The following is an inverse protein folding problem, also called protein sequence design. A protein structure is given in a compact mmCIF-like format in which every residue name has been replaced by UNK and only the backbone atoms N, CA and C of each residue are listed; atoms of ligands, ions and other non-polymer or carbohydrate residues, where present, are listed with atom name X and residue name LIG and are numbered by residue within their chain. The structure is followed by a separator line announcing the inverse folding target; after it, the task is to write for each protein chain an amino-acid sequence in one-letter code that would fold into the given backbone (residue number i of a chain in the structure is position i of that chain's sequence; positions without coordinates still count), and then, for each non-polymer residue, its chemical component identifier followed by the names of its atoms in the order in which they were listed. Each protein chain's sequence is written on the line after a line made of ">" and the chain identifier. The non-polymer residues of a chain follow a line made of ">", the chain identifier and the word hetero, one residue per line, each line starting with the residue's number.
data_IF_545110414773
#
_entry.id   IF_545110414773
#
_cell.length_a   1.000
_cell.length_b   1.000
_cell.length_c   1.000
_cell.angle_alpha   90.00
_cell.angle_beta   90.00
_cell.angle_gamma   90.00
#
_symmetry.space_group_name_H-M   'P 1'
#
loop_
_entity.id
_entity.type
_entity.pdbx_description
1 polymer ?
#
# COMPACT_ATOMS: atom_id res chain seq x y z
N UNK A 1 15.61 -36.41 -12.32
CA UNK A 1 15.30 -37.36 -13.55
C UNK A 1 14.97 -36.48 -14.79
N UNK A 2 14.49 -35.50 -14.95
CA UNK A 2 13.78 -34.67 -15.84
C UNK A 2 14.35 -34.54 -17.53
N UNK A 3 15.50 -34.58 -17.26
CA UNK A 3 17.06 -34.28 -18.56
C UNK A 3 17.29 -35.25 -19.22
N UNK A 4 17.17 -36.57 -19.05
CA UNK A 4 18.09 -37.84 -19.12
C UNK A 4 17.76 -38.38 -20.83
N UNK A 5 16.36 -37.74 -21.25
CA UNK A 5 15.55 -38.27 -22.27
C UNK A 5 16.24 -37.52 -23.73
N UNK A 6 16.71 -36.06 -23.15
CA UNK A 6 17.13 -35.25 -24.68
C UNK A 6 18.68 -35.56 -24.39
N UNK A 7 19.65 -36.14 -23.85
CA UNK A 7 20.95 -36.86 -24.05
C UNK A 7 20.73 -38.02 -23.97
N UNK A 8 20.13 -38.96 -24.51
CA UNK A 8 20.23 -40.17 -24.38
C UNK A 8 20.82 -40.61 -26.36
N UNK A 9 20.87 -39.99 -27.27
CA UNK A 9 21.42 -39.97 -28.01
C UNK A 9 22.52 -39.37 -28.89
N UNK A 10 23.26 -38.78 -27.31
CA UNK A 10 24.19 -38.05 -27.93
C UNK A 10 25.58 -38.57 -27.12
N UNK A 11 26.70 -38.71 -28.66
CA UNK A 11 28.17 -39.40 -28.26
C UNK A 11 28.60 -38.80 -26.91
N UNK A 12 29.31 -39.24 -25.82
CA UNK A 12 30.37 -38.22 -24.97
C UNK A 12 29.74 -38.43 -23.78
N UNK A 13 28.27 -38.64 -23.66
CA UNK A 13 27.29 -38.05 -22.05
C UNK A 13 27.57 -39.26 -21.25
N UNK A 14 28.35 -38.78 -20.14
CA UNK A 14 29.32 -39.71 -18.89
C UNK A 14 27.79 -40.07 -17.75
N UNK A 15 27.20 -41.67 -18.09
CA UNK A 15 25.94 -41.57 -17.29
C UNK A 15 26.65 -42.44 -15.84
N UNK A 16 27.89 -42.57 -15.30
CA UNK A 16 28.14 -43.34 -14.21
C UNK A 16 28.67 -42.45 -13.27
N UNK A 17 28.68 -41.02 -13.70
CA UNK A 17 29.68 -40.07 -12.89
C UNK A 17 28.67 -39.44 -12.11
N UNK A 18 28.76 -39.05 -11.15
CA UNK A 18 27.87 -38.07 -9.83
C UNK A 18 28.08 -36.75 -10.18
N UNK A 19 26.74 -36.59 -10.65
CA UNK A 19 26.55 -35.07 -11.16
C UNK A 19 27.03 -33.91 -10.50
N UNK A 20 27.23 -34.21 -8.95
CA UNK A 20 28.46 -32.87 -8.71
C UNK A 20 29.75 -33.70 -8.02
N UNK A 21 30.69 -32.90 -7.86
CA UNK A 21 31.91 -33.32 -7.06
C UNK A 21 31.97 -32.26 -5.98
N UNK A 22 31.06 -32.46 -4.71
CA UNK A 22 31.61 -31.50 -3.90
C UNK A 22 32.87 -31.48 -2.54
N UNK A 23 32.92 -31.00 -1.80
CA UNK A 23 33.69 -31.43 -0.37
C UNK A 23 32.90 -31.56 0.14
N UNK A 24 33.14 -32.69 1.58
CA UNK A 24 31.82 -32.55 2.76
C UNK A 24 31.43 -31.62 2.78
N UNK A 25 30.55 -31.28 3.55
CA UNK A 25 29.76 -29.96 4.02
C UNK A 25 30.39 -30.45 5.82
N UNK A 26 31.19 -29.43 6.17
CA UNK A 26 31.05 -29.28 7.52
C UNK A 26 30.67 -28.44 7.60
N UNK A 27 29.78 -28.28 9.17
CA UNK A 27 29.27 -27.21 9.64
C UNK A 27 30.25 -25.96 9.75
N UNK A 28 30.14 -24.94 8.68
CA UNK A 28 31.32 -24.10 9.07
C UNK A 28 30.60 -22.91 10.15
N UNK A 29 31.86 -22.74 11.26
CA UNK A 29 30.90 -22.14 12.86
C UNK A 29 30.26 -20.83 12.37
N UNK A 30 28.72 -20.89 11.92
CA UNK A 30 27.95 -19.92 11.73
C UNK A 30 27.18 -19.88 13.27
N UNK A 31 27.64 -20.40 14.39
CA UNK A 31 27.55 -19.78 15.31
C UNK A 31 27.74 -17.90 15.64
N UNK A 32 27.04 -17.28 15.48
CA UNK A 32 27.42 -15.67 15.32
C UNK A 32 28.16 -15.42 16.43
N UNK A 33 29.09 -15.45 15.99
CA UNK A 33 29.90 -14.42 16.89
C UNK A 33 29.90 -13.05 16.34
N UNK A 34 28.58 -12.37 16.55
CA UNK A 34 28.12 -11.03 16.87
C UNK A 34 29.86 -10.89 18.02
N UNK A 35 30.77 -9.79 17.00
CA UNK A 35 31.40 -8.98 17.22
C UNK A 35 31.12 -8.19 18.65
N UNK A 36 30.51 -8.73 19.63
CA UNK A 36 30.12 -7.85 20.90
C UNK A 36 30.83 -6.41 20.56
N UNK A 37 29.98 -4.86 20.94
CA UNK A 37 30.38 -4.29 20.67
C UNK A 37 31.35 -4.14 21.96
N UNK A 38 32.49 -3.03 21.75
CA UNK A 38 33.03 -3.09 22.34
C UNK A 38 32.92 -2.65 23.83
N UNK A 39 32.63 -3.31 24.68
CA UNK A 39 32.53 -3.26 26.47
C UNK A 39 33.08 -2.25 26.72
N UNK A 40 34.25 -1.15 26.11
CA UNK A 40 35.33 -0.01 26.99
C UNK A 40 34.64 0.40 28.07
N UNK A 41 35.52 0.31 29.61
CA UNK A 41 35.04 0.83 30.49
C UNK A 41 35.03 2.46 30.03
N UNK A 42 35.21 3.38 29.32
CA UNK A 42 35.82 4.42 29.08
C UNK A 42 34.81 5.02 27.72
N UNK A 43 33.62 3.69 27.75
CA UNK A 43 32.74 4.64 26.88
C UNK A 43 31.23 4.30 27.27
N UNK A 44 30.66 5.00 27.64
CA UNK A 44 29.28 5.36 28.14
C UNK A 44 28.07 4.71 26.83
N UNK A 45 27.37 3.39 26.81
CA UNK A 45 26.10 2.97 25.97
C UNK A 45 25.16 3.37 26.40
N UNK A 46 24.35 4.22 26.14
CA UNK A 46 23.13 4.33 25.96
C UNK A 46 22.07 4.63 25.21
N UNK A 47 21.10 3.16 25.82
CA UNK A 47 19.80 3.04 24.88
C UNK A 47 18.76 3.78 24.94
N UNK A 48 19.23 4.42 23.10
CA UNK A 48 17.97 5.26 22.86
C UNK A 48 16.74 5.04 23.02
N UNK A 49 15.61 5.56 24.01
CA UNK A 49 14.33 4.59 23.38
C UNK A 49 13.52 5.72 22.71
N UNK A 50 13.63 5.79 21.40
CA UNK A 50 12.21 6.47 20.36
C UNK A 50 11.34 6.79 21.32
N UNK A 51 10.14 6.03 21.82
CA UNK A 51 9.39 7.01 22.44
C UNK A 51 9.21 8.10 23.96
N UNK A 52 10.44 7.64 24.61
CA UNK A 52 10.72 8.76 25.48
C UNK A 52 11.41 9.91 24.76
N UNK A 53 11.92 9.56 24.37
CA UNK A 53 12.60 10.58 23.52
C UNK A 53 11.88 11.61 22.69
N UNK A 54 10.76 10.67 21.66
CA UNK A 54 9.83 11.58 20.98
C UNK A 54 8.94 12.58 22.43
N UNK A 55 8.28 11.90 23.30
CA UNK A 55 7.58 12.44 24.38
C UNK A 55 8.58 13.63 25.12
N UNK A 56 10.10 13.71 25.45
CA UNK A 56 10.54 14.43 25.44
C UNK A 56 10.95 15.58 24.77
N UNK A 57 10.27 15.51 23.33
CA UNK A 57 10.33 16.51 22.50
C UNK A 57 9.06 17.40 21.81
N UNK A 58 8.16 15.89 22.57
CA UNK A 58 7.03 16.65 22.07
C UNK A 58 5.87 17.44 22.59
N UNK A 59 5.89 18.94 21.73
CA UNK A 59 5.30 20.06 21.95
C UNK A 59 6.82 21.06 22.28
N UNK A 60 7.95 20.89 21.76
CA UNK A 60 9.02 21.29 21.40
C UNK A 60 9.42 22.03 20.36
N UNK A 61 9.07 23.11 19.49
CA UNK A 61 9.74 23.76 18.88
C UNK A 61 10.57 24.79 18.22
N UNK A 62 11.37 24.62 17.14
CA UNK A 62 12.23 25.11 16.73
C UNK A 62 12.04 26.15 15.80
N UNK A 63 12.27 27.43 15.81
CA UNK A 63 12.34 28.56 14.77
C UNK A 63 13.21 28.90 14.59
N UNK A 64 13.29 28.83 13.11
CA UNK A 64 14.74 29.01 11.74
C UNK A 64 14.96 29.87 11.68
N UNK A 65 13.91 31.12 11.60
CA UNK A 65 13.52 32.45 11.04
C UNK A 65 14.86 33.52 11.25
N UNK A 66 15.25 33.48 11.97
CA UNK A 66 16.41 34.26 13.10
C UNK A 66 18.25 33.55 12.49
N UNK A 67 17.88 32.15 12.52
CA UNK A 67 18.73 31.61 12.72
C UNK A 67 19.85 32.01 11.17
N UNK A 68 21.43 32.57 11.67
CA UNK A 68 22.27 33.24 10.80
C UNK A 68 23.77 32.29 11.10
N UNK A 69 23.74 31.60 10.31
CA UNK A 69 25.20 30.70 9.91
C UNK A 69 26.16 31.17 8.95
N UNK A 70 25.68 32.62 8.35
CA UNK A 70 27.11 33.68 7.83
C UNK A 70 28.24 33.21 8.88
N UNK A 71 29.57 33.20 8.37
CA UNK A 71 31.08 33.17 9.05
C UNK A 71 31.05 34.69 9.26
N UNK A 72 30.25 36.05 9.48
CA UNK A 72 30.48 37.17 10.40
C UNK A 72 30.25 37.00 12.00
N UNK A 73 31.25 36.93 12.27
CA UNK A 73 31.20 36.67 13.82
C UNK A 73 30.14 37.90 14.17
N UNK A 74 29.83 38.85 13.90
CA UNK A 74 28.93 40.35 14.97
C UNK A 74 27.23 39.81 15.44
N UNK A 75 26.86 39.40 14.36
CA UNK A 75 25.73 38.85 14.55
C UNK A 75 25.05 37.17 14.19
N UNK A 76 26.12 36.16 14.58
CA UNK A 76 25.69 34.58 14.45
C UNK A 76 25.11 34.47 15.47
N UNK A 77 23.45 33.79 15.47
CA UNK A 77 22.13 33.73 16.35
C UNK A 77 21.82 32.58 15.93
N UNK A 78 21.82 31.69 16.93
CA UNK A 78 21.23 30.34 16.34
C UNK A 78 19.81 29.71 16.46
N UNK A 79 18.96 28.92 16.73
CA UNK A 79 17.90 28.71 16.83
C UNK A 79 17.52 28.89 18.00
N UNK A 80 16.21 29.78 17.94
CA UNK A 80 15.61 30.21 19.16
C UNK A 80 14.70 29.57 20.18
N UNK A 81 14.22 28.68 20.68
CA UNK A 81 13.71 28.21 21.63
C UNK A 81 12.04 28.61 21.92
N UNK A 82 11.47 28.74 21.07
CA UNK A 82 9.46 29.01 21.57
C UNK A 82 9.25 28.14 22.02
N UNK A 83 8.89 28.62 23.90
CA UNK A 83 7.77 28.00 24.67
C UNK A 83 6.58 28.38 24.16
N UNK A 84 5.18 27.47 24.53
CA UNK A 84 4.23 27.29 24.10
C UNK A 84 2.99 28.55 24.24
N UNK A 85 3.97 29.61 25.02
CA UNK A 85 3.45 30.58 25.64
C UNK A 85 4.01 31.92 24.92
N UNK A 86 3.90 32.62 23.58
CA UNK A 86 3.87 33.85 23.58
C UNK A 86 3.59 33.75 21.72
N UNK A 87 2.22 34.93 22.38
CA UNK A 87 1.52 35.29 21.26
C UNK A 87 1.42 34.59 20.09
N UNK A 88 0.15 34.78 19.63
CA UNK A 88 -0.72 34.10 18.53
C UNK A 88 -0.81 35.47 17.58
N UNK A 89 -0.51 37.36 18.05
CA UNK A 89 -0.33 38.70 17.67
C UNK A 89 0.93 38.60 16.72
N UNK A 90 0.65 38.67 15.30
CA UNK A 90 1.40 38.93 14.39
C UNK A 90 1.23 38.40 13.12
N UNK A 91 1.71 37.15 12.29
CA UNK A 91 1.62 37.17 11.03
C UNK A 91 1.41 36.01 10.80
N UNK A 92 0.22 35.40 10.40
CA UNK A 92 -0.38 33.91 9.72
C UNK A 92 -1.64 34.37 9.62
N UNK A 93 -2.12 33.82 8.31
CA UNK A 93 -3.27 34.71 7.97
C UNK A 93 -4.11 33.40 8.81
N UNK A 94 -5.39 33.55 9.61
CA UNK A 94 -6.17 32.41 10.03
C UNK A 94 -7.09 32.01 8.98
N UNK A 95 -6.99 30.19 9.41
CA UNK A 95 -8.14 29.50 8.80
C UNK A 95 -9.07 29.78 9.20
N UNK A 96 -11.07 29.85 8.17
CA UNK A 96 -11.88 30.61 8.28
C UNK A 96 -12.31 29.62 10.41
N UNK A 97 -12.04 28.87 10.18
CA UNK A 97 -12.29 27.76 11.58
C UNK A 97 -11.81 28.29 12.32
N UNK A 98 -10.45 28.60 12.63
CA UNK A 98 -9.59 28.96 13.77
C UNK A 98 -10.35 30.75 13.75
N UNK A 99 -10.54 31.12 12.85
CA UNK A 99 -11.22 32.89 12.85
C UNK A 99 -12.47 32.33 13.51
N UNK A 100 -13.37 31.75 13.42
CA UNK A 100 -14.38 31.62 13.93
C UNK A 100 -14.76 31.37 15.77
N UNK A 101 -13.56 29.99 15.96
CA UNK A 101 -13.22 30.03 17.01
C UNK A 101 -12.99 31.19 18.32
N UNK A 102 -11.82 31.58 17.23
CA UNK A 102 -11.84 33.64 18.23
C UNK A 102 -12.75 34.08 17.92
N UNK A 103 -13.57 34.10 17.29
CA UNK A 103 -14.67 35.31 17.21
C UNK A 103 -15.61 34.95 18.23
N UNK A 104 -15.59 33.93 18.75
CA UNK A 104 -17.29 33.07 19.34
C UNK A 104 -16.30 33.38 20.97
N UNK A 105 -14.94 33.13 21.27
CA UNK A 105 -14.28 33.29 22.00
C UNK A 105 -14.10 34.77 22.81
N UNK A 106 -14.07 35.85 21.94
CA UNK A 106 -13.97 37.55 21.91
C UNK A 106 -15.26 38.03 22.18
N UNK A 107 -16.64 37.12 21.55
CA UNK A 107 -18.06 37.48 21.61
C UNK A 107 -18.96 37.03 23.01
N UNK A 108 -17.73 35.58 23.65
CA UNK A 108 -17.88 35.40 25.09
C UNK A 108 -17.44 36.42 26.00
N UNK A 109 -16.29 36.91 25.71
CA UNK A 109 -15.35 37.68 26.72
C UNK A 109 -16.45 39.24 26.84
N UNK A 110 -16.65 39.63 25.42
CA UNK A 110 -17.40 40.42 25.40
C UNK A 110 -18.81 40.79 26.06
N UNK A 111 -19.52 39.28 26.05
CA UNK A 111 -21.01 39.46 26.65
C UNK A 111 -20.40 39.53 28.58
N UNK A 112 -19.41 38.54 28.87
CA UNK A 112 -18.20 38.55 30.36
C UNK A 112 -18.08 40.25 30.94
N UNK A 113 -17.68 40.68 29.86
CA UNK A 113 -17.54 42.61 29.91
C UNK A 113 -18.35 42.80 30.24
N UNK A 114 -19.25 42.64 29.92
CA UNK A 114 -20.93 43.66 29.90
C UNK A 114 -21.47 43.34 31.01
N UNK A 115 -21.60 42.34 31.29
CA UNK A 115 -22.23 41.59 32.54
C UNK A 115 -21.24 42.22 33.71
N UNK A 116 -20.23 42.63 33.81
CA UNK A 116 -19.55 42.95 34.65
C UNK A 116 -19.71 44.47 34.87
N UNK A 117 -19.85 45.23 34.15
CA UNK A 117 -19.81 46.56 33.80
C UNK A 117 -21.22 46.15 34.24
N UNK A 118 -22.51 45.83 33.93
CA UNK A 118 -23.91 46.05 34.55
C UNK A 118 -23.65 45.87 36.30
N UNK A 119 -22.80 45.39 36.39
CA UNK A 119 -22.91 45.15 38.45
C UNK A 119 -22.14 46.29 38.81
N UNK A 120 -21.16 47.16 38.29
CA UNK A 120 -20.40 48.47 38.66
C UNK A 120 -21.79 49.79 38.65
N UNK A 121 -22.63 49.55 39.24
CA UNK A 121 -24.14 50.44 39.46
C UNK A 121 -24.29 51.48 38.54
N UNK A 122 -24.46 51.49 36.93
CA UNK A 122 -24.34 52.77 36.15
C UNK A 122 -26.15 53.24 35.85
N UNK A 123 -26.56 53.55 35.47
CA UNK A 123 -27.61 55.10 35.78
C UNK A 123 -28.65 54.34 34.91
N UNK A 124 -29.75 54.46 35.04
CA UNK A 124 -30.91 53.61 34.74
C UNK A 124 -31.51 53.45 33.07
N UNK A 125 -30.54 54.59 32.31
CA UNK A 125 -30.68 55.01 30.90
C UNK A 125 -29.52 54.05 30.05
N UNK A 126 -28.73 53.92 30.98
CA UNK A 126 -27.00 52.99 30.46
C UNK A 126 -27.59 51.83 30.86
N UNK A 127 -28.23 51.31 32.03
CA UNK A 127 -28.53 49.80 31.92
C UNK A 127 -29.47 49.30 31.09
N UNK A 128 -30.65 50.25 30.36
CA UNK A 128 -31.40 49.75 29.31
C UNK A 128 -30.40 49.69 28.51
N UNK A 129 -30.00 50.55 28.08
CA UNK A 129 -28.89 50.59 26.49
C UNK A 129 -28.04 49.25 26.49
N UNK A 130 -27.90 48.79 27.38
CA UNK A 130 -26.50 47.81 28.03
C UNK A 130 -27.29 47.06 27.93
N UNK A 131 -28.70 46.29 28.20
CA UNK A 131 -29.19 44.82 28.26
C UNK A 131 -29.55 44.89 27.03
N UNK A 132 -29.99 45.95 26.29
CA UNK A 132 -30.50 45.75 24.72
C UNK A 132 -28.97 45.14 24.39
N UNK A 133 -27.77 45.49 24.29
CA UNK A 133 -26.62 44.88 23.44
C UNK A 133 -26.07 43.67 23.93
N UNK A 134 -26.41 43.52 25.04
CA UNK A 134 -26.16 42.02 26.04
C UNK A 134 -27.32 41.05 25.10
N UNK A 135 -28.50 41.20 24.86
CA UNK A 135 -29.44 40.71 23.67
C UNK A 135 -29.40 40.49 22.41
N UNK A 136 -28.69 41.75 21.77
CA UNK A 136 -27.88 41.81 20.26
C UNK A 136 -26.59 40.41 20.38
N UNK A 137 -26.24 40.98 21.14
CA UNK A 137 -24.74 39.75 21.29
C UNK A 137 -25.46 38.16 21.49
N UNK A 138 -26.20 37.49 22.16
CA UNK A 138 -27.19 36.47 22.35
C UNK A 138 -27.55 36.29 21.07
N UNK A 139 -28.30 37.19 20.87
CA UNK A 139 -29.23 36.96 19.14
C UNK A 139 -28.32 36.70 18.19
N UNK A 140 -26.86 37.50 17.88
CA UNK A 140 -26.04 37.27 17.44
C UNK A 140 -25.10 36.07 16.88
N UNK A 141 -24.94 35.30 18.53
CA UNK A 141 -24.42 34.10 19.22
C UNK A 141 -25.55 32.81 18.60
N UNK A 142 -26.48 33.33 18.75
CA UNK A 142 -27.67 32.32 18.01
C UNK A 142 -27.42 32.26 16.79
N UNK A 143 -27.25 32.97 16.12
CA UNK A 143 -27.10 33.30 14.41
C UNK A 143 -26.16 32.15 14.10
N UNK A 144 -25.04 32.96 14.55
CA UNK A 144 -23.69 32.03 14.48
C UNK A 144 -23.77 30.90 14.52
N UNK A 145 -24.10 30.43 15.76
CA UNK A 145 -24.30 28.49 16.07
C UNK A 145 -25.31 28.25 15.08
N UNK A 146 -26.15 28.41 14.67
CA UNK A 146 -27.10 27.94 13.96
C UNK A 146 -27.10 27.96 12.54
N UNK A 147 -26.15 28.72 11.56
CA UNK A 147 -25.26 29.03 10.35
C UNK A 147 -24.45 27.75 10.47
N UNK A 148 -23.93 27.30 11.41
CA UNK A 148 -22.39 26.39 11.62
C UNK A 148 -23.32 24.95 11.76
N UNK A 149 -24.53 24.63 12.38
CA UNK A 149 -25.15 23.54 12.70
C UNK A 149 -26.22 23.00 11.18
N UNK A 150 -26.68 24.29 10.06
CA UNK A 150 -27.15 24.16 9.05
C UNK A 150 -26.24 23.79 8.50
N UNK A 151 -24.69 23.49 8.03
CA UNK A 151 -23.86 23.05 6.92
C UNK A 151 -23.40 21.53 7.25
N UNK A 152 -23.79 20.79 8.47
CA UNK A 152 -23.60 19.84 8.52
C UNK A 152 -24.91 19.06 8.12
N UNK A 153 -26.54 19.56 8.77
CA UNK A 153 -27.28 18.52 8.73
C UNK A 153 -28.29 19.12 7.22
N UNK A 154 -27.44 19.12 6.17
CA UNK A 154 -27.67 19.27 4.66
C UNK A 154 -27.38 17.86 4.22
N UNK A 155 -26.69 16.90 4.61
CA UNK A 155 -26.21 15.83 4.40
C UNK A 155 -26.79 14.69 4.67
N UNK A 156 -27.96 14.81 5.50
CA UNK A 156 -28.67 13.72 6.36
C UNK A 156 -30.51 14.01 5.80
N UNK A 157 -31.14 15.24 5.76
CA UNK A 157 -32.47 15.68 5.14
C UNK A 157 -32.73 14.85 3.97
N UNK A 158 -32.13 15.24 2.58
CA UNK A 158 -32.00 14.51 2.19
C UNK A 158 -32.33 13.31 1.12
N UNK A 159 -31.86 12.54 1.82
CA UNK A 159 -31.80 10.79 1.57
C UNK A 159 -33.01 10.10 1.81
N UNK A 160 -33.51 10.35 3.02
CA UNK A 160 -34.87 9.69 3.37
C UNK A 160 -36.16 10.28 2.34
N UNK A 161 -35.91 11.64 1.80
CA UNK A 161 -37.73 11.89 1.45
C UNK A 161 -37.39 11.41 0.02
N UNK A 162 -36.44 11.67 -1.00
CA UNK A 162 -35.81 11.42 -2.69
C UNK A 162 -36.34 9.54 -2.23
N UNK A 163 -35.62 8.58 -1.43
CA UNK A 163 -35.70 7.00 -1.07
C UNK A 163 -37.58 7.19 -1.09
N UNK A 164 -38.25 7.87 -0.06
CA UNK A 164 -39.92 7.98 -0.32
C UNK A 164 -40.46 8.31 -1.67
N UNK A 165 -39.91 9.11 -2.53
CA UNK A 165 -40.14 9.90 -3.48
C UNK A 165 -39.65 8.71 -4.67
N UNK A 166 -38.61 8.14 -4.89
CA UNK A 166 -38.13 6.96 -5.37
C UNK A 166 -39.46 5.59 -5.10
N UNK A 167 -39.34 5.48 -3.94
CA UNK A 167 -40.69 3.98 -3.59
C UNK A 167 -41.66 4.22 -4.42
N UNK A 168 -42.39 5.50 -4.39
CA UNK A 168 -43.75 5.68 -4.61
C UNK A 168 -43.81 5.84 -6.32
N UNK A 169 -42.84 6.59 -7.05
CA UNK A 169 -42.56 6.15 -8.42
C UNK A 169 -42.64 4.96 -8.51
N UNK A 170 -42.03 3.75 -7.76
CA UNK A 170 -41.77 2.64 -8.55
C UNK A 170 -43.29 2.14 -8.38
N UNK A 171 -44.14 2.32 -7.38
CA UNK A 171 -45.39 1.56 -7.56
C UNK A 171 -46.55 2.20 -8.17
N UNK A 172 -46.45 3.56 -8.64
CA UNK A 172 -47.17 4.39 -9.65
C UNK A 172 -46.81 3.33 -10.92
N UNK A 173 -45.63 2.79 -11.56
CA UNK A 173 -45.33 2.21 -12.72
C UNK A 173 -45.73 1.16 -12.85
N UNK A 174 -46.11 -0.25 -11.45
CA UNK A 174 -47.04 -1.21 -11.67
C UNK A 174 -48.70 -1.10 -11.52
N UNK A 175 -48.97 0.17 -11.75
CA UNK A 175 -50.05 0.12 -11.73
C UNK A 175 -51.14 0.22 -13.48
N UNK A 176 -49.97 0.84 -14.24
CA UNK A 176 -50.85 1.59 -15.55
C UNK A 176 -50.25 0.73 -16.75
N UNK A 177 -50.93 -0.64 -17.20
CA UNK A 177 -50.73 -1.06 -18.78
C UNK A 177 -51.18 0.18 -19.54
N UNK A 178 -50.53 0.59 -19.82
CA UNK A 178 -50.44 2.45 -20.53
C UNK A 178 -49.47 3.36 -20.96
N UNK A 179 -49.14 2.90 -22.14
CA UNK A 179 -47.22 3.70 -22.28
C UNK A 179 -47.08 4.80 -22.36
N UNK A 180 -46.20 5.60 -20.85
CA UNK A 180 -45.92 6.51 -21.33
C UNK A 180 -44.49 6.54 -20.23
N UNK A 181 -43.79 6.22 -21.20
CA UNK A 181 -42.24 6.39 -20.49
C UNK A 181 -41.52 7.35 -20.33
N UNK A 182 -41.88 8.19 -18.79
CA UNK A 182 -41.09 9.20 -18.32
C UNK A 182 -39.91 8.97 -17.66
N UNK A 183 -38.61 8.57 -18.63
CA UNK A 183 -37.25 8.57 -18.46
C UNK A 183 -36.75 9.45 -17.27
N UNK A 184 -37.06 9.51 -16.18
CA UNK A 184 -36.33 10.29 -15.66
C UNK A 184 -34.66 10.09 -15.40
N UNK A 185 -34.14 11.08 -16.00
CA UNK A 185 -32.33 10.53 -16.19
C UNK A 185 -32.08 11.31 -15.02
N UNK A 186 -31.28 10.05 -14.28
CA UNK A 186 -30.47 10.42 -13.01
C UNK A 186 -29.23 10.43 -13.61
N UNK A 187 -28.26 11.62 -13.36
CA UNK A 187 -27.15 12.20 -13.62
C UNK A 187 -25.86 12.08 -11.76
N UNK A 188 -25.06 10.41 -12.02
CA UNK A 188 -24.51 9.99 -10.82
C UNK A 188 -22.90 11.24 -11.35
N UNK A 189 -22.94 11.98 -10.80
CA UNK A 189 -21.76 13.07 -10.63
C UNK A 189 -20.93 12.00 -9.40
N UNK A 190 -19.88 11.03 -10.07
CA UNK A 190 -18.86 10.59 -9.11
C UNK A 190 -17.69 11.75 -8.85
N UNK A 191 -16.94 12.00 -8.06
CA UNK A 191 -15.49 12.80 -8.11
C UNK A 191 -14.48 11.74 -7.94
N UNK A 192 -13.93 11.18 -9.28
CA UNK A 192 -12.75 10.46 -9.59
C UNK A 192 -11.89 10.42 -7.69
N UNK A 193 -11.52 11.44 -7.51
CA UNK A 193 -10.64 11.76 -6.19
C UNK A 193 -11.16 10.94 -5.52
N UNK A 194 -12.41 10.83 -4.55
CA UNK A 194 -13.38 10.17 -3.72
C UNK A 194 -13.73 8.79 -4.29
N UNK A 195 -13.87 8.89 -5.44
CA UNK A 195 -13.96 7.05 -5.48
C UNK A 195 -12.94 6.52 -5.84
N UNK A 196 -11.77 7.01 -5.83
CA UNK A 196 -10.62 5.79 -5.34
C UNK A 196 -10.52 5.76 -4.23
N UNK A 197 -10.81 6.72 -3.30
CA UNK A 197 -10.78 6.77 -1.87
C UNK A 197 -12.27 5.61 -1.08
N UNK A 198 -13.45 5.85 -1.50
CA UNK A 198 -14.45 5.70 -1.25
C UNK A 198 -15.25 4.24 -1.03
N UNK A 199 -14.87 4.01 -3.00
CA UNK A 199 -16.22 3.21 -3.76
C UNK A 199 -15.09 1.84 -3.77
N UNK A 200 -13.90 1.42 -3.17
CA UNK A 200 -12.92 0.05 -3.27
C UNK A 200 -11.95 0.07 -2.30
N UNK A 201 -11.23 0.91 -2.18
CA UNK A 201 -10.35 0.76 -1.34
C UNK A 201 -10.25 1.66 0.23
N UNK A 202 -11.13 2.41 0.62
CA UNK A 202 -11.33 2.58 1.72
C UNK A 202 -11.38 1.47 2.82
N UNK A 203 -12.92 0.84 2.85
CA UNK A 203 -13.51 0.13 3.46
C UNK A 203 -12.46 -1.17 3.40
N UNK A 204 -12.23 -1.57 2.39
CA UNK A 204 -11.41 -2.78 2.19
C UNK A 204 -10.22 -2.83 2.81
N UNK A 205 -9.43 -1.18 2.39
CA UNK A 205 -8.01 -0.81 3.09
C UNK A 205 -7.93 -0.70 4.67
N UNK A 206 -9.15 -0.36 5.59
CA UNK A 206 -9.54 0.05 6.82
C UNK A 206 -9.40 -1.53 6.79
N UNK A 207 -10.25 -2.46 6.64
CA UNK A 207 -10.31 -3.99 6.89
C UNK A 207 -8.97 -4.44 6.91
N UNK A 208 -8.45 -4.28 5.85
CA UNK A 208 -6.44 -4.65 5.74
C UNK A 208 -5.62 -4.60 6.36
N UNK A 209 -5.89 -3.27 6.96
CA UNK A 209 -4.94 -2.12 8.03
C UNK A 209 -5.53 -2.93 9.35
N UNK A 210 -6.58 -4.08 9.82
CA UNK A 210 -7.30 -3.74 10.83
C UNK A 210 -6.60 -5.38 10.72
N UNK A 211 -6.61 -6.06 9.81
CA UNK A 211 -5.98 -7.65 9.49
C UNK A 211 -4.69 -7.74 9.37
N UNK A 212 -4.09 -6.34 9.21
CA UNK A 212 -2.41 -6.25 8.79
C UNK A 212 -2.01 -5.90 10.42
N UNK A 213 -2.48 -5.26 11.23
CA UNK A 213 -2.64 -5.00 12.45
C UNK A 213 -2.94 -6.10 13.56
N UNK A 214 -3.79 -6.99 12.98
CA UNK A 214 -4.51 -7.79 13.56
C UNK A 214 -2.65 -9.21 13.91
N UNK A 215 -2.35 -9.16 12.60
CA UNK A 215 -1.16 -10.43 11.74
C UNK A 215 -0.05 -10.07 12.06
N UNK A 216 0.36 -8.49 12.44
CA UNK A 216 1.53 -7.77 13.11
C UNK A 216 1.40 -7.97 14.82
N UNK A 217 0.20 -8.14 15.42
CA UNK A 217 0.50 -8.54 16.67
C UNK A 217 0.62 -9.93 16.96
N UNK A 218 0.04 -10.59 16.18
CA UNK A 218 0.31 -12.10 15.94
C UNK A 218 1.70 -12.79 15.98
N UNK A 219 2.02 -12.12 14.59
CA UNK A 219 3.77 -12.00 14.44
C UNK A 219 4.82 -11.59 15.79
N UNK A 220 3.87 -10.47 16.30
CA UNK A 220 5.12 -10.12 17.75
C UNK A 220 4.76 -11.13 18.83
N UNK A 221 3.83 -11.70 18.51
CA UNK A 221 3.49 -12.73 19.89
C UNK A 221 4.35 -14.17 19.50
N UNK A 222 4.27 -14.55 18.27
CA UNK A 222 4.79 -15.51 17.76
C UNK A 222 6.45 -15.46 17.43
N UNK A 223 6.30 -14.29 16.35
CA UNK A 223 7.65 -14.13 16.40
C UNK A 223 8.79 -14.33 16.90
N UNK A 224 9.72 -15.02 16.58
CA UNK A 224 11.00 -15.59 17.45
C UNK A 224 11.73 -14.65 16.67
N UNK A 225 12.42 -13.85 17.45
CA UNK A 225 13.61 -13.02 17.13
C UNK A 225 14.63 -13.55 16.44
N UNK A 226 15.09 -13.45 15.35
CA UNK A 226 15.99 -13.85 14.06
C UNK A 226 17.27 -14.73 15.24
N UNK A 227 17.29 -14.58 16.45
CA UNK A 227 18.75 -15.60 17.39
C UNK A 227 18.18 -17.05 18.09
N UNK A 228 17.16 -16.91 18.27
CA UNK A 228 16.76 -18.29 18.36
C UNK A 228 16.16 -19.18 17.28
N UNK A 229 16.79 -19.84 16.65
CA UNK A 229 17.09 -20.68 15.54
C UNK A 229 16.59 -21.68 16.34
N UNK A 230 15.33 -22.27 16.56
CA UNK A 230 14.80 -23.86 17.02
C UNK A 230 14.52 -24.31 15.73
N UNK A 231 15.96 -24.59 15.31
CA UNK A 231 16.31 -26.00 14.15
C UNK A 231 14.79 -26.38 13.40
N UNK A 232 14.12 -25.47 12.54
CA UNK A 232 12.92 -26.07 11.91
C UNK A 232 11.65 -27.41 12.59
N UNK A 233 11.58 -27.12 13.91
CA UNK A 233 10.25 -27.14 14.45
C UNK A 233 9.21 -26.07 14.91
N UNK A 234 8.21 -26.57 14.39
CA UNK A 234 6.99 -26.14 14.52
C UNK A 234 6.58 -25.58 15.74
N UNK A 235 6.19 -24.81 16.33
CA UNK A 235 6.31 -24.22 18.06
C UNK A 235 5.08 -25.45 18.34
N UNK A 236 4.41 -25.72 17.60
CA UNK A 236 3.45 -27.32 17.95
C UNK A 236 4.44 -27.77 18.48
N UNK A 237 5.48 -28.42 17.57
CA UNK A 237 6.26 -29.87 18.47
C UNK A 237 7.01 -29.29 19.70
N UNK A 238 7.36 -28.14 19.54
CA UNK A 238 8.27 -27.53 20.63
C UNK A 238 7.30 -27.79 21.85
N UNK A 239 6.09 -27.16 22.29
CA UNK A 239 4.90 -27.17 22.88
C UNK A 239 4.53 -28.90 23.57
N UNK A 240 4.00 -29.47 22.48
CA UNK A 240 3.99 -30.99 22.15
C UNK A 240 5.67 -31.68 23.04
N UNK A 241 6.50 -31.46 22.86
CA UNK A 241 7.92 -31.73 23.23
C UNK A 241 8.15 -31.10 24.81
N UNK A 242 7.73 -30.25 25.40
CA UNK A 242 6.98 -29.60 26.26
C UNK A 242 6.08 -30.03 27.38
N UNK A 243 4.84 -30.43 26.52
CA UNK A 243 3.87 -30.83 27.30
C UNK A 243 4.43 -32.60 27.80
N UNK A 244 4.60 -33.31 27.13
CA UNK A 244 5.45 -34.50 27.22
C UNK A 244 6.15 -34.15 28.55
N UNK A 245 7.17 -33.48 28.54
CA UNK A 245 7.87 -33.39 29.52
C UNK A 245 7.25 -32.90 30.61
N UNK A 246 6.45 -32.47 30.59
CA UNK A 246 5.90 -32.01 31.83
C UNK A 246 5.32 -33.37 32.47
N UNK A 247 4.48 -33.48 31.50
CA UNK A 247 3.77 -35.21 31.59
C UNK A 247 4.95 -36.36 32.53
N UNK A 248 5.84 -36.06 32.51
CA UNK A 248 7.04 -37.08 32.95
C UNK A 248 7.59 -36.19 34.02
N UNK A 249 6.76 -34.79 34.79
CA UNK A 249 7.25 -34.32 35.95
C UNK A 249 6.48 -34.93 36.70
N UNK A 250 4.81 -36.03 36.39
CA UNK A 250 4.89 -36.79 37.26
C UNK A 250 5.15 -37.93 37.45
N UNK A 251 5.84 -38.12 38.60
CA UNK A 251 6.81 -39.21 38.98
C UNK A 251 5.61 -40.99 38.83
N UNK A 252 4.23 -40.50 39.34
CA UNK A 252 3.43 -42.17 39.39
C UNK A 252 3.20 -42.08 37.72
N UNK A 253 3.18 -41.48 36.65
CA UNK A 253 3.06 -41.77 35.18
C UNK A 253 4.30 -42.01 34.72
N UNK A 254 5.83 -41.65 35.88
CA UNK A 254 7.05 -42.41 34.81
C UNK A 254 6.91 -44.26 35.39
N UNK A 255 6.81 -44.19 36.83
CA UNK A 255 7.28 -45.29 37.31
C UNK A 255 6.09 -46.51 36.46
N UNK A 256 5.04 -45.85 35.95
CA UNK A 256 4.07 -46.84 35.22
C UNK A 256 4.69 -46.80 33.56
N UNK A 257 4.90 -45.84 33.08
CA UNK A 257 5.53 -45.97 32.01
C UNK A 257 6.82 -46.86 31.67
N UNK A 258 7.35 -46.86 32.63
CA UNK A 258 8.56 -47.91 32.70
C UNK A 258 7.92 -49.36 32.96
N UNK A 259 6.96 -50.05 34.28
CA UNK A 259 6.49 -50.84 34.07
C UNK A 259 5.65 -51.25 32.29
N UNK A 260 5.38 -50.58 31.46
CA UNK A 260 4.68 -50.67 30.44
C UNK A 260 6.11 -51.04 29.33
N UNK A 261 7.25 -50.33 29.29
CA UNK A 261 8.06 -50.13 28.71
C UNK A 261 8.74 -51.19 28.76
N UNK A 262 9.05 -52.28 30.02
CA UNK A 262 9.74 -53.17 30.27
C UNK A 262 9.25 -54.41 29.72
N UNK A 263 7.76 -54.02 29.74
CA UNK A 263 6.73 -55.86 28.96
C UNK A 263 6.78 -55.19 27.57
N UNK A 264 6.97 -54.28 26.80
CA UNK A 264 6.60 -53.93 25.80
C UNK A 264 8.11 -54.26 24.86
N UNK A 265 9.02 -54.13 25.47
CA UNK A 265 10.65 -54.39 25.55
C UNK A 265 10.59 -56.27 25.69
N UNK A 266 10.04 -56.51 26.40
CA UNK A 266 9.75 -58.07 26.74
C UNK A 266 9.41 -58.85 25.22
N UNK A 267 8.25 -58.27 24.90
CA UNK A 267 7.47 -58.24 24.33
C UNK A 267 8.17 -58.24 22.34
N UNK A 268 8.73 -57.42 22.48
CA UNK A 268 9.83 -56.69 21.08
C UNK A 268 10.86 -57.89 21.06
N UNK A 269 11.74 -58.11 22.03
CA UNK A 269 12.49 -59.22 22.14
C UNK A 269 12.26 -60.65 21.26
N UNK A 270 10.71 -61.05 22.04
CA UNK A 270 10.06 -62.28 21.50
C UNK A 270 9.58 -62.18 20.24
N UNK A 271 9.38 -61.45 19.19
CA UNK A 271 9.07 -60.73 18.16
C UNK A 271 10.50 -61.01 17.36
N UNK A 272 11.42 -60.12 17.96
CA UNK A 272 12.59 -60.28 16.71
C UNK A 272 13.33 -61.91 16.77
N UNK A 273 13.25 -62.16 17.69
CA UNK A 273 13.72 -63.93 17.89
C UNK A 273 12.46 -64.60 16.36
N UNK A 274 11.86 -64.33 16.30
CA UNK A 274 10.61 -64.93 15.22
C UNK A 274 10.87 -63.81 14.07
N UNK A 275 11.59 -62.84 13.52
CA UNK A 275 11.64 -61.96 12.56
C UNK A 275 12.55 -62.07 11.71
N UNK A 276 13.96 -62.96 11.83
CA UNK A 276 14.64 -63.59 11.23
C UNK A 276 14.74 -63.89 9.81
N UNK A 277 13.44 -63.58 8.88
CA UNK A 277 13.61 -63.64 7.33
C UNK A 277 14.07 -62.66 7.01
N UNK A 278 14.97 -63.07 5.73
CA UNK A 278 15.45 -62.07 4.80
C UNK A 278 14.84 -61.38 4.00
N UNK A 279 13.67 -61.69 3.40
CA UNK A 279 13.10 -61.40 2.49
C UNK A 279 12.06 -59.91 2.77
N UNK A 280 11.80 -59.64 4.16
CA UNK A 280 11.36 -59.01 4.37
C UNK A 280 12.25 -57.58 4.82
N UNK A 281 13.62 -57.76 4.79
CA UNK A 281 14.01 -57.04 4.96
C UNK A 281 15.00 -56.02 3.42
N UNK A 282 14.61 -56.91 2.47
CA UNK A 282 14.74 -55.60 1.22
C UNK A 282 13.63 -54.72 1.16
N UNK A 283 12.12 -55.24 1.42
CA UNK A 283 11.22 -54.62 1.19
C UNK A 283 11.06 -53.52 2.45
N UNK A 284 12.10 -53.46 3.63
CA UNK A 284 11.72 -52.65 4.49
C UNK A 284 12.55 -51.50 4.24
N UNK A 285 13.95 -52.11 3.31
CA UNK A 285 14.64 -51.10 3.05
C UNK A 285 13.17 -50.46 1.59
N UNK A 286 13.73 -50.94 1.18
CA UNK A 286 12.38 -50.38 -0.17
C UNK A 286 10.84 -49.60 0.61
N UNK A 287 10.46 -49.81 1.71
CA UNK A 287 9.45 -48.94 2.50
C UNK A 287 10.32 -47.87 3.46
N UNK A 288 11.43 -48.15 3.79
CA UNK A 288 11.96 -46.59 4.76
C UNK A 288 12.75 -46.12 2.86
N UNK A 289 13.10 -46.09 2.11
CA UNK A 289 13.20 -45.37 1.00
C UNK A 289 11.33 -44.82 0.22
N UNK A 290 10.70 -45.22 0.60
CA UNK A 290 9.27 -44.56 -0.07
C UNK A 290 8.68 -43.91 1.22
N UNK A 291 8.99 -44.14 2.36
CA UNK A 291 8.91 -42.98 3.68
C UNK A 291 9.87 -42.26 3.43
N UNK A 292 10.79 -42.13 3.17
CA UNK A 292 12.06 -41.18 3.20
C UNK A 292 11.47 -39.95 2.18
N UNK A 293 10.80 -40.41 0.68
CA UNK A 293 10.28 -40.01 -0.24
C UNK A 293 9.09 -39.58 -0.19
N UNK A 294 8.30 -40.00 0.79
CA UNK A 294 7.01 -39.47 1.26
C UNK A 294 7.18 -38.23 2.07
N UNK A 295 8.21 -38.49 3.66
CA UNK A 295 8.33 -37.60 4.17
C UNK A 295 8.97 -36.06 3.48
N UNK A 296 9.78 -36.45 2.49
CA UNK A 296 10.20 -34.89 1.50
C UNK A 296 9.06 -34.47 0.76
N UNK A 297 8.22 -35.03 0.11
CA UNK A 297 7.05 -34.87 -0.27
C UNK A 297 5.99 -34.13 0.75
N UNK A 298 5.94 -34.49 1.65
CA UNK A 298 4.79 -33.94 2.63
C UNK A 298 4.72 -32.67 2.62
N UNK A 299 5.99 -32.27 3.51
CA UNK A 299 6.19 -30.55 3.23
C UNK A 299 5.62 -29.57 2.06
N UNK A 300 5.99 -30.89 0.84
CA UNK A 300 5.55 -29.65 -0.46
C UNK A 300 4.09 -30.14 -0.81
N UNK A 301 3.48 -31.17 -0.50
CA UNK A 301 2.19 -31.57 -0.53
C UNK A 301 1.28 -30.53 0.53
N UNK A 302 2.10 -30.45 1.38
CA UNK A 302 0.97 -29.21 2.33
C UNK A 302 1.36 -27.83 1.75
N UNK A 303 2.57 -27.23 0.89
CA UNK A 303 2.01 -26.28 0.56
C UNK A 303 1.67 -25.91 -0.84
N UNK A 304 1.34 -27.13 -1.81
CA UNK A 304 0.72 -26.83 -2.67
C UNK A 304 -0.48 -26.15 -2.95
N UNK A 305 -1.68 -26.57 -2.12
CA UNK A 305 -3.18 -25.73 -1.76
C UNK A 305 -2.86 -23.69 -1.39
N UNK A 306 -1.59 -24.10 -1.21
CA UNK A 306 -1.25 -22.55 -0.75
C UNK A 306 -0.53 -21.82 -2.15
N UNK A 307 0.27 -22.58 -2.89
CA UNK A 307 0.79 -22.10 -3.99
C UNK A 307 -0.47 -22.51 -5.09
N UNK A 308 -1.48 -22.82 -5.16
CA UNK A 308 -2.84 -22.58 -6.13
C UNK A 308 -3.85 -21.97 -5.16
N UNK A 309 -3.98 -21.42 -4.20
CA UNK A 309 -4.56 -20.01 -3.75
C UNK A 309 -3.84 -18.64 -3.95
N UNK A 310 -2.08 -18.86 -4.09
CA UNK A 310 -1.42 -17.89 -4.65
C UNK A 310 -1.95 -17.61 -6.29
N UNK A 311 -1.36 -18.46 -6.91
CA UNK A 311 -1.38 -18.66 -8.31
C UNK A 311 -3.61 -18.02 -8.70
N UNK A 312 -4.53 -18.51 -8.04
CA UNK A 312 -5.71 -17.88 -8.31
C UNK A 312 -5.52 -16.29 -7.67
N UNK A 313 -4.97 -15.84 -6.33
CA UNK A 313 -5.16 -14.30 -6.59
C UNK A 313 -3.97 -13.52 -7.72
N UNK A 314 -3.13 -14.20 -7.96
CA UNK A 314 -2.67 -13.43 -8.67
C UNK A 314 -3.21 -13.69 -10.24
N UNK A 315 -3.91 -14.46 -10.73
CA UNK A 315 -4.24 -14.45 -11.86
C UNK A 315 -4.71 -13.95 -12.78
N UNK A 316 -5.60 -12.80 -12.10
CA UNK A 316 -6.09 -11.75 -12.72
C UNK A 316 -4.63 -10.38 -12.83
N UNK A 317 -3.65 -10.65 -12.44
CA UNK A 317 -2.26 -9.51 -12.58
C UNK A 317 -1.76 -10.09 -14.01
N UNK A 318 -1.75 -11.56 -14.01
CA UNK A 318 -1.17 -12.24 -14.90
C UNK A 318 -2.13 -12.24 -16.60
N UNK A 319 -3.40 -12.25 -16.25
CA UNK A 319 -4.09 -11.86 -17.35
C UNK A 319 -4.13 -10.29 -17.72
N UNK A 320 -3.83 -9.61 -17.09
CA UNK A 320 -3.75 -8.04 -17.39
C UNK A 320 -2.01 -7.93 -17.67
N UNK A 321 -0.91 -8.44 -17.12
CA UNK A 321 -0.03 -8.84 -17.51
C UNK A 321 0.33 -9.31 -19.00
N UNK A 322 -0.22 -10.07 -19.53
CA UNK A 322 -0.54 -10.82 -20.65
C UNK A 322 -1.22 -9.67 -21.62
N UNK A 323 -2.50 -8.83 -21.51
CA UNK A 323 -2.96 -8.03 -22.00
C UNK A 323 -2.35 -6.51 -22.51
N UNK A 324 -1.57 -6.80 -21.89
CA UNK A 324 -0.66 -5.48 -21.79
C UNK A 324 0.43 -5.93 -22.48
N UNK A 325 1.04 -7.10 -22.46
CA UNK A 325 2.37 -7.62 -23.27
C UNK A 325 2.01 -7.76 -24.70
N UNK A 326 0.34 -7.99 -25.13
CA UNK A 326 -0.36 -8.17 -26.56
C UNK A 326 -0.73 -6.88 -26.80
N UNK A 327 -1.15 -6.20 -25.97
CA UNK A 327 -1.48 -4.35 -26.60
C UNK A 327 -0.48 -3.87 -26.51
N UNK A 328 1.19 -3.80 -25.70
CA UNK A 328 2.16 -3.11 -26.59
C UNK A 328 2.55 -3.54 -27.91
N UNK A 329 2.59 -5.73 -27.88
CA UNK A 329 2.62 -5.75 -29.53
C UNK A 329 2.29 -5.26 -30.19
N UNK A 330 1.18 -4.65 -30.41
CA UNK A 330 -0.28 -4.33 -30.84
C UNK A 330 0.20 -2.81 -31.32
N UNK A 331 0.27 -2.07 -29.72
CA UNK A 331 0.80 -0.60 -30.75
C UNK A 331 2.58 -0.18 -31.50
N UNK A 332 3.37 -1.32 -31.29
CA UNK A 332 4.39 -0.95 -31.83
C UNK A 332 4.19 -1.85 -32.97
N UNK A 333 3.35 -2.34 -33.59
CA UNK A 333 3.36 -2.94 -35.47
C UNK A 333 2.21 -1.35 -35.26
N UNK A 334 1.08 -0.88 -34.93
CA UNK A 334 0.66 0.22 -35.43
C UNK A 334 1.49 1.29 -35.54
N UNK A 335 2.42 1.55 -34.66
CA UNK A 335 3.57 2.54 -34.72
C UNK A 335 4.44 2.23 -35.78
N UNK A 336 4.71 1.44 -36.41
CA UNK A 336 5.46 1.08 -37.44
C UNK A 336 4.67 1.11 -38.86
N UNK A 337 3.88 1.00 -38.51
CA UNK A 337 2.69 1.27 -39.52
C UNK A 337 2.30 2.67 -40.24
N UNK A 338 2.17 3.27 -38.88
CA UNK A 338 2.07 4.88 -39.12
C UNK A 338 3.52 5.68 -39.40
N UNK A 339 4.49 5.34 -39.04
CA UNK A 339 5.70 5.45 -39.07
C UNK A 339 6.11 4.87 -40.94
N UNK A 340 5.31 3.70 -41.25
CA UNK A 340 5.77 3.94 -42.99
C UNK A 340 4.86 4.70 -43.31
N UNK A 341 3.84 4.99 -43.08
CA UNK A 341 2.67 5.99 -44.03
C UNK A 341 3.02 7.16 -43.70
N UNK A 342 3.98 7.78 -42.72
CA UNK A 342 4.46 9.06 -42.97
C UNK A 342 5.57 9.40 -43.54
N UNK A 343 6.58 7.96 -43.91
CA UNK A 343 7.49 7.85 -44.42
C UNK A 343 7.19 8.21 -45.99
N UNK A 344 5.81 7.15 -46.28
CA UNK A 344 5.53 7.16 -47.50
C UNK A 344 4.90 8.68 -48.33
N UNK A 345 4.11 9.38 -47.13
CA UNK A 345 3.88 10.75 -47.53
C UNK A 345 4.57 12.08 -47.75
N UNK A 346 6.10 11.46 -46.75
CA UNK A 346 7.32 12.60 -46.85
C UNK A 346 8.12 12.61 -48.19
N UNK A 347 8.19 11.06 -48.86
CA UNK A 347 8.08 11.00 -50.27
C UNK A 347 7.55 11.50 -51.21
N UNK A 348 6.14 11.27 -50.99
CA UNK A 348 5.09 12.04 -51.94
C UNK A 348 5.13 13.26 -52.27
N UNK A 349 5.62 13.97 -50.82
CA UNK A 349 5.41 15.48 -50.86
C UNK A 349 6.76 16.32 -51.65
N UNK A 350 8.33 15.09 -51.16
CA UNK A 350 9.62 15.32 -52.04
C UNK A 350 9.30 15.13 -53.38
N UNK A 351 8.67 14.14 -53.66
CA UNK A 351 7.86 13.93 -55.19
C UNK A 351 7.34 15.25 -55.75
N UNK A 352 6.39 15.59 -55.26
CA UNK A 352 5.49 16.68 -55.28
C UNK A 352 6.12 17.57 -55.65
N UNK A 353 6.97 18.66 -54.79
CA UNK A 353 8.34 19.51 -54.49
C UNK A 353 8.72 19.36 -56.28
N UNK A 354 9.49 18.36 -56.39
CA UNK A 354 10.54 18.06 -57.72
C UNK A 354 9.54 17.93 -58.57
N UNK A 355 8.57 17.61 -59.04
CA UNK A 355 7.16 17.43 -60.00
C UNK A 355 7.22 19.23 -60.29
N UNK A 356 6.41 20.20 -59.06
CA UNK A 356 6.55 21.22 -59.11
C UNK A 356 7.87 22.18 -59.64
N UNK A 357 9.33 22.31 -59.07
CA UNK A 357 10.32 22.81 -59.51
C UNK A 357 10.19 22.45 -61.00
N UNK A 358 10.16 21.32 -61.68
CA UNK A 358 10.57 20.66 -63.12
C UNK A 358 9.18 21.53 -63.48
N UNK A 359 8.13 21.64 -63.35
CA UNK A 359 6.97 22.29 -63.73
C UNK A 359 7.31 23.92 -63.71
N UNK A 360 8.00 23.99 -62.75
CA UNK A 360 8.11 26.03 -62.55
C UNK A 360 9.30 26.17 -64.15
N UNK A 361 9.98 25.48 -63.91
CA UNK A 361 11.23 25.25 -64.94
C UNK A 361 10.67 25.15 -66.51
N UNK A 362 10.22 24.33 -66.73
CA UNK A 362 9.00 24.16 -67.84
C UNK A 362 8.34 25.24 -68.01
N UNK A 363 7.50 25.97 -67.41
CA UNK A 363 6.85 27.39 -67.34
C UNK A 363 8.10 28.34 -67.64
N UNK A 364 8.94 28.28 -67.38
CA UNK A 364 9.69 29.53 -67.08
C UNK A 364 10.34 29.06 -68.46
N UNK A 365 11.14 28.01 -69.59
CA UNK A 365 11.09 28.12 -70.55
C UNK A 365 10.12 28.40 -71.44
N UNK A 366 9.47 28.05 -71.69
CA UNK A 366 8.16 28.06 -71.98
C UNK A 366 7.88 29.57 -72.24
N UNK A 367 7.83 30.08 -71.15
CA UNK A 367 7.59 31.67 -70.91
C UNK A 367 8.79 32.44 -72.05
N UNK A 368 9.85 32.16 -71.87
CA UNK A 368 11.24 32.37 -72.58
C UNK A 368 11.12 32.43 -74.02
N UNK A 369 10.66 30.99 -74.31
CA UNK A 369 10.09 30.85 -75.65
C UNK A 369 8.61 31.74 -76.55
N UNK A 370 8.24 32.24 -75.66
CA UNK A 370 6.95 32.64 -75.79
C UNK A 370 7.63 34.23 -76.12
N UNK A 371 8.37 34.76 -75.60
CA UNK A 371 9.08 35.99 -74.96
C UNK A 371 9.99 36.62 -76.20
N UNK A 372 11.15 35.36 -76.61
CA UNK A 372 11.75 34.99 -78.21
C UNK A 372 10.80 35.27 -79.02
N UNK A 373 9.22 34.56 -79.12
CA UNK A 373 8.55 34.82 -80.19
C UNK A 373 7.88 36.62 -80.33
N UNK A 374 7.97 36.94 -79.18
CA UNK A 374 7.06 38.19 -79.14
C UNK A 374 8.68 39.72 -79.60
N UNK A 375 9.49 39.21 -78.88
CA UNK A 375 10.98 40.25 -79.81
C UNK A 375 11.21 39.84 -81.40
N UNK A 376 11.42 38.52 -81.84
CA UNK A 376 11.17 38.24 -83.55
C UNK A 376 9.79 38.76 -84.44
N UNK A 377 8.60 38.96 -83.28
CA UNK A 377 7.68 39.26 -84.14
C UNK A 377 7.68 40.89 -84.07
N UNK A 378 8.06 41.53 -83.21
CA UNK A 378 8.37 43.09 -83.11
C UNK A 378 9.41 43.65 -84.24
N UNK A 379 10.08 42.50 -84.41
CA UNK A 379 11.41 43.20 -85.39
C UNK A 379 10.81 42.92 -86.77
N UNK A 380 9.54 42.55 -87.02
CA UNK A 380 9.38 42.32 -88.23
C UNK A 380 7.95 43.35 -88.97
N UNK A 381 8.14 44.46 -88.37
CA UNK A 381 7.24 45.84 -88.72
C UNK A 381 8.20 46.77 -89.83
#
# INVERSE_FOLDING_TARGET
>A
MMKKLDYVNLPGIVNDQPDCFETPDYPTNEQSNEAGYDNSEAVNQFDINSKEVHDAFNGKYLNGKAANFSDNATKARGYVQHGIYQNYAEHEPETAIERYKRLMSELQELEGEFNQTSKEGLSKEESENLNTLVQHIQQLQEHTSKVYGAKFLLSERDTSSLLTKLAASKQEAKQTNGGQKTSDTFKLYINPATAASVGTSSTSALQLSDLEQKVSKLENLIGLNEQQSIESRTLLNSLEQLTTRVNLLDGANIDHIDMKLANVLSRLNAINEKKATVDEQDKQSKAVELFDMMSRWETMAANLPIIQQRLIALNELHQQAFQFSTGLSHYEAEQQALKTSLDANDQLLKQLKTTFESNLDSLKSQLNSIDQKLVTSGKKK
#
